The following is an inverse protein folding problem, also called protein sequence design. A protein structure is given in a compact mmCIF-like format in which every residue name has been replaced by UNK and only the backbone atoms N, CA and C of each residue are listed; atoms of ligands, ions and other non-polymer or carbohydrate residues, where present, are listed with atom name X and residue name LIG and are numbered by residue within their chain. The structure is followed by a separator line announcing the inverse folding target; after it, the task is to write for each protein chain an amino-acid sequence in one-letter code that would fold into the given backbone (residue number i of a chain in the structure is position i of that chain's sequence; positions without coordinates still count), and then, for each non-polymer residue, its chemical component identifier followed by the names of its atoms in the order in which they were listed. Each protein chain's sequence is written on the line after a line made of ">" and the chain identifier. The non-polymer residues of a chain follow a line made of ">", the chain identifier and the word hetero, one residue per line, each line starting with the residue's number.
data_IF_800112525720
#
_entry.id   IF_800112525720
#
_cell.length_a   1.000
_cell.length_b   1.000
_cell.length_c   1.000
_cell.angle_alpha   90.00
_cell.angle_beta   90.00
_cell.angle_gamma   90.00
#
_symmetry.space_group_name_H-M   'P 1'
#
loop_
_entity.id
_entity.type
_entity.pdbx_description
1 polymer ?
#
# COMPACT_ATOMS: atom_id res chain seq x y z
N UNK A 1 7.19 10.52 -20.64
CA UNK A 1 6.09 10.31 -19.64
C UNK A 1 6.09 11.50 -19.25
N UNK A 2 4.46 11.86 -19.14
CA UNK A 2 4.22 13.49 -18.55
C UNK A 2 5.01 13.80 -16.85
N UNK A 3 5.34 15.02 -16.75
CA UNK A 3 5.66 16.07 -15.73
C UNK A 3 4.52 15.04 -14.38
N UNK A 4 5.30 14.83 -13.42
CA UNK A 4 4.12 14.38 -12.28
C UNK A 4 3.45 16.03 -12.05
N UNK A 5 2.13 15.55 -11.27
CA UNK A 5 1.17 16.28 -10.80
C UNK A 5 0.12 17.38 -11.77
N UNK A 6 -0.18 17.28 -12.80
CA UNK A 6 -1.32 17.52 -13.87
C UNK A 6 -0.95 16.87 -15.07
N UNK A 7 -1.00 15.63 -15.36
CA UNK A 7 -1.30 15.08 -16.63
C UNK A 7 -2.84 15.56 -17.45
N UNK A 8 -2.46 16.04 -19.00
CA UNK A 8 -3.65 16.63 -18.98
C UNK A 8 -4.84 15.28 -19.23
N UNK A 9 -6.11 15.59 -19.07
CA UNK A 9 -7.14 15.12 -19.37
C UNK A 9 -7.43 13.73 -17.61
N UNK A 10 -6.50 13.92 -17.08
CA UNK A 10 -6.62 13.25 -15.89
C UNK A 10 -7.27 13.77 -14.65
N UNK A 11 -8.16 12.74 -13.84
CA UNK A 11 -8.35 12.94 -12.80
C UNK A 11 -8.07 12.58 -11.50
N UNK A 12 -7.60 13.18 -10.52
CA UNK A 12 -7.16 12.84 -9.05
C UNK A 12 -7.94 12.30 -8.28
N UNK A 13 -7.46 10.68 -7.82
CA UNK A 13 -8.54 10.13 -7.34
C UNK A 13 -7.80 10.17 -5.73
N UNK A 14 -8.90 10.06 -4.83
CA UNK A 14 -8.18 10.62 -3.21
C UNK A 14 -9.26 9.67 -2.71
N UNK A 15 -9.92 8.67 -3.14
CA UNK A 15 -10.54 6.97 -2.66
C UNK A 15 -9.48 6.11 -2.58
N UNK A 16 -9.66 5.15 -1.41
CA UNK A 16 -8.75 3.83 -1.93
C UNK A 16 -9.53 3.57 -3.61
N UNK A 17 -8.27 2.82 -4.13
CA UNK A 17 -8.61 2.01 -5.16
C UNK A 17 -8.06 0.65 -4.57
N UNK A 18 -8.62 -0.56 -4.84
CA UNK A 18 -7.61 -1.93 -4.60
C UNK A 18 -7.68 -2.85 -6.27
N UNK A 19 -6.37 -2.73 -6.32
CA UNK A 19 -6.39 -3.87 -7.53
C UNK A 19 -6.29 -5.09 -7.16
N UNK A 20 -6.61 -5.90 -8.06
CA UNK A 20 -6.93 -7.42 -7.84
C UNK A 20 -6.06 -8.13 -8.86
N UNK A 21 -5.11 -8.69 -8.72
CA UNK A 21 -4.51 -9.28 -9.57
C UNK A 21 -5.80 -11.20 -10.11
N UNK A 22 -5.87 -11.10 -11.64
CA UNK A 22 -6.09 -11.24 -11.93
C UNK A 22 -5.82 -12.31 -13.57
N UNK A 23 -4.13 -11.83 -13.22
CA UNK A 23 -3.64 -12.40 -14.56
C UNK A 23 -3.64 -14.07 -14.74
N UNK A 24 -3.59 -14.82 -15.66
CA UNK A 24 -4.02 -16.15 -15.48
C UNK A 24 -3.04 -16.99 -16.54
N UNK A 25 -1.95 -15.91 -17.20
CA UNK A 25 -0.59 -16.89 -18.07
C UNK A 25 0.62 -16.99 -17.16
N UNK A 26 0.99 -16.03 -16.45
CA UNK A 26 1.89 -16.02 -15.21
C UNK A 26 1.45 -16.56 -14.13
N UNK A 27 0.60 -15.94 -13.34
CA UNK A 27 -0.43 -16.21 -11.81
C UNK A 27 -1.20 -16.93 -12.45
N UNK A 28 -1.34 -17.98 -12.49
CA UNK A 28 -2.62 -19.14 -12.30
C UNK A 28 -3.22 -19.08 -11.44
N UNK A 29 -2.59 -19.26 -10.12
CA UNK A 29 -3.39 -18.95 -8.76
C UNK A 29 -4.00 -17.22 -8.80
N UNK A 30 -4.17 -16.51 -9.40
CA UNK A 30 -4.32 -14.97 -9.06
C UNK A 30 -5.78 -14.87 -9.98
N UNK A 31 -5.63 -16.18 -11.36
CA UNK A 31 -6.80 -16.15 -11.68
C UNK A 31 -7.92 -16.61 -11.56
N UNK A 32 -7.29 -17.96 -10.99
CA UNK A 32 -8.29 -18.78 -10.23
C UNK A 32 -8.84 -18.21 -8.91
N UNK A 33 -8.10 -16.90 -8.17
CA UNK A 33 -8.79 -16.73 -6.92
C UNK A 33 -8.91 -15.12 -6.89
N UNK A 34 -7.98 -14.55 -7.94
CA UNK A 34 -8.47 -13.22 -7.64
C UNK A 34 -9.56 -13.18 -8.33
N UNK A 35 -10.47 -13.43 -9.78
CA UNK A 35 -11.40 -13.32 -10.59
C UNK A 35 -12.58 -13.72 -9.53
N UNK A 36 -12.67 -14.09 -8.82
CA UNK A 36 -13.70 -14.61 -8.30
C UNK A 36 -13.76 -13.30 -6.91
N UNK A 37 -12.95 -12.98 -6.11
CA UNK A 37 -12.55 -12.50 -5.12
C UNK A 37 -12.90 -11.02 -6.03
N UNK A 38 -12.44 -10.15 -6.67
CA UNK A 38 -12.90 -9.20 -7.39
C UNK A 38 -14.16 -9.15 -7.64
N UNK A 39 -14.81 -9.64 -8.54
CA UNK A 39 -16.05 -9.97 -9.05
C UNK A 39 -16.81 -10.03 -7.95
N UNK A 40 -16.68 -10.19 -6.72
CA UNK A 40 -17.55 -10.48 -5.13
C UNK A 40 -17.49 -9.16 -4.87
N UNK A 41 -16.17 -8.29 -4.76
CA UNK A 41 -16.11 -7.30 -4.09
C UNK A 41 -16.53 -6.10 -5.16
N UNK A 42 -16.36 -5.54 -6.37
CA UNK A 42 -17.13 -5.16 -7.06
C UNK A 42 -18.87 -5.19 -6.84
N UNK A 43 -19.53 -6.22 -6.50
CA UNK A 43 -20.67 -6.57 -6.20
C UNK A 43 -21.25 -5.63 -5.25
N UNK A 44 -20.30 -5.85 -3.77
CA UNK A 44 -20.58 -4.88 -2.85
C UNK A 44 -20.67 -3.65 -2.58
N UNK A 45 -19.15 -3.13 -3.35
CA UNK A 45 -19.05 -1.75 -3.52
C UNK A 45 -19.56 -0.92 -5.05
N UNK A 46 -19.33 -1.04 -6.33
CA UNK A 46 -19.94 -0.93 -7.35
C UNK A 46 -21.10 -0.73 -7.85
N UNK A 47 -22.35 -1.73 -7.04
CA UNK A 47 -23.43 -1.51 -7.16
C UNK A 47 -23.77 0.23 -6.93
N UNK A 48 -24.90 0.67 -7.50
CA UNK A 48 -25.02 1.93 -6.92
C UNK A 48 -26.14 1.34 -5.64
N UNK A 49 -26.00 2.22 -4.21
CA UNK A 49 -26.96 2.18 -3.67
C UNK A 49 -28.38 2.34 -3.71
N UNK A 50 -29.12 1.05 -2.75
CA UNK A 50 -30.57 1.28 -3.24
C UNK A 50 -31.33 2.38 -3.42
N UNK A 51 -32.13 2.96 -4.04
CA UNK A 51 -33.01 4.22 -4.34
C UNK A 51 -33.18 4.83 -2.57
N UNK A 52 -33.36 5.74 -2.40
CA UNK A 52 -33.22 6.86 -1.06
C UNK A 52 -34.22 6.16 -0.16
N UNK A 53 -33.56 6.03 1.02
CA UNK A 53 -34.97 5.61 2.14
C UNK A 53 -34.27 5.39 3.06
N UNK A 54 -32.91 5.23 3.56
CA UNK A 54 -31.93 5.26 4.69
C UNK A 54 -30.65 5.36 3.91
N UNK A 55 -29.98 7.02 4.04
CA UNK A 55 -29.12 7.15 3.63
C UNK A 55 -27.74 6.92 4.67
N UNK A 56 -27.25 5.53 4.48
CA UNK A 56 -25.58 5.46 4.91
C UNK A 56 -24.76 6.81 4.92
N UNK A 57 -24.20 7.93 5.48
CA UNK A 57 -23.52 8.48 5.17
C UNK A 57 -22.37 8.17 4.19
N UNK A 58 -22.09 8.55 3.27
CA UNK A 58 -20.84 8.67 2.64
C UNK A 58 -19.79 9.19 3.24
N UNK A 59 -18.90 8.62 4.39
CA UNK A 59 -17.98 9.05 5.57
C UNK A 59 -16.87 9.95 3.86
N UNK A 60 -17.08 11.00 4.90
CA UNK A 60 -15.81 12.08 3.58
C UNK A 60 -14.89 11.28 4.41
N UNK A 61 -13.48 11.38 3.57
CA UNK A 61 -12.23 10.66 4.32
C UNK A 61 -11.96 11.89 5.11
N UNK A 62 -11.23 11.50 5.94
CA UNK A 62 -10.70 12.13 6.94
C UNK A 62 -9.07 12.99 6.11
N UNK A 63 -9.12 14.37 5.70
CA UNK A 63 -7.73 14.77 5.11
C UNK A 63 -6.25 13.98 5.66
N UNK A 64 -6.33 13.03 4.82
CA UNK A 64 -5.01 12.55 5.06
C UNK A 64 -3.64 13.18 4.82
N UNK A 65 -2.83 14.06 5.65
CA UNK A 65 -2.15 14.61 5.27
C UNK A 65 -0.62 13.32 4.41
N UNK A 66 -0.96 12.21 4.85
CA UNK A 66 0.16 11.87 4.61
C UNK A 66 -0.14 10.70 3.04
N UNK A 67 -1.14 11.16 3.06
CA UNK A 67 -1.33 10.52 1.14
C UNK A 67 -1.22 11.83 0.42
N UNK A 68 -1.11 13.18 0.80
CA UNK A 68 -0.81 14.45 0.19
C UNK A 68 0.99 14.21 -0.31
N UNK A 69 1.89 13.42 0.90
CA UNK A 69 3.43 14.15 1.17
C UNK A 69 4.05 13.33 -0.01
N UNK A 70 3.36 12.02 -0.58
CA UNK A 70 3.78 11.34 -1.57
C UNK A 70 4.60 12.20 -2.86
N UNK A 71 3.99 13.45 -2.80
CA UNK A 71 3.57 14.71 -3.46
C UNK A 71 5.19 15.64 -3.97
N UNK A 72 5.87 15.89 -2.33
CA UNK A 72 6.48 17.04 -2.23
C UNK A 72 7.92 17.32 -3.12
N UNK A 73 8.22 16.34 -3.31
CA UNK A 73 9.54 16.24 -4.19
C UNK A 73 9.95 17.34 -5.44
N UNK A 74 9.03 17.24 -6.26
CA UNK A 74 9.38 17.79 -7.54
C UNK A 74 8.73 19.17 -7.63
N UNK A 75 8.41 19.68 -6.73
CA UNK A 75 7.99 21.25 -7.15
C UNK A 75 9.55 22.21 -7.55
N UNK A 76 10.08 21.78 -8.85
CA UNK A 76 10.86 22.60 -9.58
C UNK A 76 10.81 22.98 -11.08
N UNK A 77 9.79 22.51 -12.20
CA UNK A 77 9.99 22.74 -13.22
C UNK A 77 8.22 23.52 -13.67
N UNK A 78 8.93 24.64 -14.30
CA UNK A 78 7.81 25.62 -14.70
C UNK A 78 7.32 24.81 -16.52
N UNK A 79 6.28 24.96 -16.41
CA UNK A 79 5.39 24.70 -17.41
C UNK A 79 5.83 25.50 -18.92
N UNK A 80 6.76 24.47 -19.75
CA UNK A 80 6.78 25.31 -21.55
C UNK A 80 5.34 24.93 -22.06
N UNK A 81 5.31 25.94 -23.43
CA UNK A 81 4.31 25.57 -24.41
C UNK A 81 3.60 24.27 -24.74
N UNK A 82 2.61 24.37 -24.47
CA UNK A 82 2.15 23.02 -25.60
C UNK A 82 1.71 23.10 -26.67
N UNK A 83 2.29 22.31 -27.95
CA UNK A 83 2.21 22.20 -29.05
C UNK A 83 0.69 21.76 -29.41
N UNK A 84 -0.03 22.46 -30.15
CA UNK A 84 -1.52 22.53 -30.66
C UNK A 84 -1.79 21.35 -31.69
N UNK A 85 -0.62 20.11 -32.27
CA UNK A 85 -1.27 19.46 -33.29
C UNK A 85 -1.57 18.12 -32.61
N UNK A 86 -2.18 17.74 -31.51
CA UNK A 86 -2.59 16.71 -30.84
C UNK A 86 -3.89 16.57 -30.42
N UNK A 87 -4.84 17.19 -30.85
CA UNK A 87 -5.88 17.74 -29.89
C UNK A 87 -7.02 17.06 -30.69
N UNK A 88 -7.19 15.60 -30.63
CA UNK A 88 -8.27 14.93 -31.00
C UNK A 88 -8.05 13.70 -30.33
N UNK A 89 -8.26 13.56 -28.83
CA UNK A 89 -8.91 12.99 -27.89
C UNK A 89 -10.20 12.78 -28.59
N UNK A 90 -10.70 11.89 -28.91
CA UNK A 90 -12.37 11.68 -29.09
C UNK A 90 -13.57 11.92 -27.71
N UNK A 91 -14.37 12.77 -28.00
CA UNK A 91 -15.23 13.48 -26.91
C UNK A 91 -16.34 11.70 -26.97
N UNK A 92 -15.35 11.45 -25.41
CA UNK A 92 -16.24 9.86 -25.23
C UNK A 92 -17.60 10.54 -24.64
N UNK A 93 -18.79 10.30 -24.91
CA UNK A 93 -19.82 10.56 -24.61
C UNK A 93 -19.89 10.43 -22.79
N UNK A 94 -20.24 11.21 -21.74
CA UNK A 94 -20.93 11.05 -20.05
C UNK A 94 -19.70 9.80 -19.59
N UNK A 95 -18.49 10.93 -18.96
CA UNK A 95 -18.07 9.50 -17.97
C UNK A 95 -19.03 9.03 -17.12
N UNK A 96 -18.99 7.49 -17.37
CA UNK A 96 -19.94 6.90 -16.56
C UNK A 96 -19.63 7.11 -15.02
N UNK A 97 -21.03 7.74 -13.98
CA UNK A 97 -20.88 7.97 -12.76
C UNK A 97 -20.27 6.96 -11.84
N UNK A 98 -19.28 5.90 -12.08
CA UNK A 98 -18.63 5.05 -11.10
C UNK A 98 -16.98 5.22 -10.67
N UNK A 99 -16.10 5.85 -10.40
CA UNK A 99 -14.81 5.41 -10.45
C UNK A 99 -15.10 4.23 -9.14
N UNK A 100 -14.69 3.31 -10.25
CA UNK A 100 -14.63 1.69 -9.26
C UNK A 100 -13.77 2.04 -8.28
N UNK A 101 -14.06 1.60 -7.01
CA UNK A 101 -13.19 0.97 -5.91
C UNK A 101 -12.12 -0.11 -6.21
N UNK A 102 -12.97 -0.98 -6.99
CA UNK A 102 -12.56 -2.55 -7.05
C UNK A 102 -12.13 -2.42 -8.91
N UNK A 103 -10.33 -2.93 -9.00
CA UNK A 103 -10.08 -3.01 -10.50
C UNK A 103 -9.50 -4.29 -10.43
N UNK A 104 -9.78 -5.33 -11.59
CA UNK A 104 -9.13 -6.32 -12.60
C UNK A 104 -7.63 -5.70 -12.79
N UNK A 105 -6.62 -6.04 -12.47
CA UNK A 105 -5.24 -5.98 -13.18
C UNK A 105 -4.51 -7.29 -13.44
N UNK A 106 -3.61 -6.69 -14.21
CA UNK A 106 -2.30 -7.95 -14.76
C UNK A 106 -1.71 -7.40 -13.76
N UNK A 107 -0.23 -8.89 -14.21
CA UNK A 107 0.61 -9.23 -12.65
C UNK A 107 1.25 -8.17 -11.81
N UNK A 108 0.73 -8.20 -10.60
CA UNK A 108 1.16 -7.11 -9.42
C UNK A 108 2.54 -7.82 -8.76
N UNK A 109 2.96 -8.78 -9.34
CA UNK A 109 4.12 -9.90 -8.35
C UNK A 109 3.49 -10.25 -6.98
N UNK A 110 4.21 -11.42 -6.92
CA UNK A 110 3.34 -12.11 -5.52
C UNK A 110 1.85 -13.10 -5.62
N UNK A 111 2.41 -13.60 -6.69
CA UNK A 111 1.25 -14.77 -6.81
C UNK A 111 1.54 -16.08 -6.34
N UNK A 112 2.87 -16.39 -4.96
CA UNK A 112 2.63 -16.65 -4.04
C UNK A 112 1.57 -16.92 -2.67
N UNK A 113 1.59 -15.34 -2.83
CA UNK A 113 0.59 -14.73 -2.14
C UNK A 113 -1.40 -14.80 -2.60
N UNK A 114 -1.14 -15.91 -3.73
CA UNK A 114 -2.49 -15.59 -4.61
C UNK A 114 -3.58 -15.27 -3.46
N UNK A 115 -4.64 -14.45 -3.85
CA UNK A 115 -4.73 -13.58 -4.51
C UNK A 115 -3.98 -12.40 -3.86
N UNK A 116 -3.32 -12.18 -5.43
CA UNK A 116 -2.43 -10.68 -4.74
C UNK A 116 -2.89 -9.50 -5.12
N UNK A 117 -3.20 -8.21 -4.45
CA UNK A 117 -3.88 -7.23 -4.49
C UNK A 117 -2.91 -5.98 -3.71
N UNK A 118 -3.20 -5.14 -4.46
CA UNK A 118 -2.88 -3.23 -4.23
C UNK A 118 -3.45 -2.54 -3.70
N UNK A 119 -3.48 -2.11 -2.45
CA UNK A 119 -4.29 -0.61 -2.72
C UNK A 119 -3.88 0.45 -2.94
N UNK A 120 -4.31 1.10 -3.34
CA UNK A 120 -3.70 2.79 -4.09
C UNK A 120 -4.92 3.77 -2.82
N UNK A 121 -4.14 5.03 -2.84
CA UNK A 121 -2.76 5.40 -3.09
C UNK A 121 -1.80 5.00 -2.45
N UNK A 122 -1.98 4.21 -1.05
CA UNK A 122 -1.27 4.11 -0.41
C UNK A 122 -0.19 3.28 -0.71
N UNK A 123 -0.12 2.51 -1.33
CA UNK A 123 0.74 1.52 -2.29
C UNK A 123 0.94 -0.12 -0.87
N UNK A 124 0.14 -0.13 -0.35
CA UNK A 124 -0.11 -1.15 0.69
C UNK A 124 -0.17 -2.60 -0.65
N UNK A 125 0.71 -3.58 -0.09
CA UNK A 125 0.51 -4.71 -0.94
C UNK A 125 -0.01 -5.95 0.01
N UNK A 126 -1.35 -6.53 -0.46
CA UNK A 126 -1.87 -7.13 0.42
C UNK A 126 -2.21 -8.87 -0.40
N UNK A 127 -2.42 -9.67 0.49
CA UNK A 127 -2.75 -11.52 -0.32
C UNK A 127 -2.85 -11.99 0.60
N UNK A 128 -3.30 -13.83 0.05
CA UNK A 128 -4.07 -14.60 0.59
C UNK A 128 -5.23 -14.48 1.59
N UNK A 129 -6.35 -13.45 1.31
CA UNK A 129 -7.10 -13.30 2.07
C UNK A 129 -8.11 -13.87 1.12
N UNK A 130 -9.69 -14.01 1.78
CA UNK A 130 -10.98 -14.26 1.17
C UNK A 130 -11.80 -13.21 0.92
N UNK A 131 -12.96 -13.33 0.88
CA UNK A 131 -13.96 -12.16 0.48
C UNK A 131 -13.53 -11.50 1.79
N UNK A 132 -14.07 -11.96 3.21
CA UNK A 132 -14.56 -11.29 4.02
C UNK A 132 -13.65 -10.63 4.55
N UNK A 133 -12.52 -11.31 4.43
CA UNK A 133 -11.01 -9.85 5.12
C UNK A 133 -10.81 -9.04 3.97
N UNK A 134 -10.85 -9.28 2.80
CA UNK A 134 -10.72 -8.76 1.47
C UNK A 134 -11.73 -7.40 1.84
N UNK A 135 -12.84 -7.57 1.81
CA UNK A 135 -13.82 -6.18 2.42
C UNK A 135 -13.83 -5.39 3.67
N UNK A 136 -13.03 -5.91 4.55
CA UNK A 136 -13.44 -5.36 6.05
C UNK A 136 -12.17 -4.64 5.44
N UNK A 137 -11.05 -4.83 4.64
CA UNK A 137 -9.72 -4.05 4.46
C UNK A 137 -9.80 -3.04 3.42
N UNK A 138 -11.17 -2.57 2.49
CA UNK A 138 -11.21 -1.83 1.75
C UNK A 138 -12.47 -1.00 2.42
N UNK A 139 -13.14 -1.36 3.70
CA UNK A 139 -14.18 -0.67 4.38
C UNK A 139 -12.88 0.17 5.48
N UNK A 140 -11.71 -0.41 6.34
CA UNK A 140 -10.95 -0.11 6.72
C UNK A 140 -10.25 1.48 5.73
N UNK A 141 -9.71 1.28 4.69
CA UNK A 141 -9.23 2.21 4.06
C UNK A 141 -10.42 3.04 3.69
N UNK A 142 -11.46 2.50 3.50
CA UNK A 142 -12.39 3.84 3.34
C UNK A 142 -12.44 4.83 4.59
N UNK A 143 -11.77 4.12 5.76
CA UNK A 143 -12.26 4.73 7.04
C UNK A 143 -10.86 5.54 7.17
N UNK A 144 -10.02 5.53 6.38
CA UNK A 144 -8.54 5.74 6.50
C UNK A 144 -7.36 5.03 7.50
N UNK A 145 -8.18 3.93 7.52
CA UNK A 145 -7.44 2.85 8.89
C UNK A 145 -6.58 1.96 7.75
N UNK A 146 -5.60 1.32 8.43
CA UNK A 146 -4.79 0.24 8.30
C UNK A 146 -5.10 -1.06 8.50
N UNK A 147 -5.60 -1.43 7.82
CA UNK A 147 -5.71 -3.49 7.64
C UNK A 147 -4.73 -4.36 7.63
N UNK A 148 -4.19 -4.79 8.70
CA UNK A 148 -2.97 -5.68 9.29
C UNK A 148 -2.91 -6.99 8.98
N UNK A 149 -4.04 -7.91 8.59
CA UNK A 149 -4.41 -9.39 7.65
C UNK A 149 -4.12 -9.63 6.46
N UNK A 150 -3.19 -10.25 6.15
CA UNK A 150 -2.73 -10.57 4.70
C UNK A 150 -1.55 -8.66 4.53
N UNK A 151 -1.47 -8.04 5.01
CA UNK A 151 -0.19 -6.95 4.67
C UNK A 151 0.63 -7.60 4.59
N UNK A 152 1.05 -6.96 3.11
CA UNK A 152 2.66 -7.44 3.18
C UNK A 152 4.01 -6.33 2.89
N UNK A 153 3.17 -4.94 3.23
CA UNK A 153 4.10 -3.85 3.36
C UNK A 153 3.96 -2.70 2.66
N UNK A 154 4.14 -1.42 2.30
CA UNK A 154 3.87 -0.52 1.64
C UNK A 154 5.25 -0.34 0.50
N UNK A 155 5.00 -0.20 -0.51
CA UNK A 155 5.80 -0.45 -2.02
C UNK A 155 6.78 0.70 -1.85
N UNK A 156 6.38 2.17 -1.23
CA UNK A 156 7.02 3.29 -1.03
C UNK A 156 8.60 3.29 -0.53
N UNK A 157 8.29 2.09 0.51
CA UNK A 157 9.32 1.84 1.70
C UNK A 157 10.84 1.13 1.49
N UNK A 158 11.49 1.34 1.50
CA UNK A 158 12.65 0.31 1.91
C UNK A 158 12.16 -1.26 2.47
N UNK A 159 12.98 -2.13 1.98
CA UNK A 159 12.34 -4.06 2.78
C UNK A 159 12.31 -3.51 3.93
N UNK A 160 13.74 -2.83 5.16
CA UNK A 160 13.29 -2.78 6.41
C UNK A 160 12.76 -2.02 6.82
N UNK A 161 12.46 -0.27 6.20
CA UNK A 161 11.06 0.02 6.37
C UNK A 161 9.87 -0.90 6.81
N UNK A 162 9.86 -1.38 5.25
CA UNK A 162 8.65 -1.80 5.35
C UNK A 162 8.27 -3.17 6.27
N UNK A 163 8.99 -3.90 6.97
CA UNK A 163 9.03 -4.62 8.35
C UNK A 163 9.49 -3.70 9.40
N UNK A 164 9.79 -3.03 9.32
CA UNK A 164 9.42 -2.06 10.61
C UNK A 164 8.15 -1.53 10.83
N UNK A 165 7.68 -0.42 9.81
CA UNK A 165 6.66 -0.41 9.94
C UNK A 165 5.31 -1.14 10.35
N UNK A 166 4.94 -2.61 9.66
CA UNK A 166 4.22 -3.45 9.92
C UNK A 166 4.83 -3.79 11.57
N UNK A 167 5.84 -3.97 12.20
CA UNK A 167 6.10 -4.31 13.52
C UNK A 167 5.79 -3.22 14.21
N UNK A 168 5.57 -2.64 14.18
CA UNK A 168 4.95 -1.01 14.83
C UNK A 168 3.12 -1.15 14.82
N UNK A 169 2.75 -1.26 13.45
CA UNK A 169 1.08 -1.46 13.16
C UNK A 169 0.69 -2.28 14.01
N UNK A 170 1.22 -3.87 14.46
CA UNK A 170 1.10 -4.75 15.08
C UNK A 170 1.50 -4.25 16.53
N UNK A 171 2.17 -3.63 16.96
CA UNK A 171 2.22 -3.09 18.77
C UNK A 171 1.04 -2.16 18.57
N UNK A 172 0.71 -1.46 17.85
CA UNK A 172 -0.36 -0.16 17.97
C UNK A 172 -1.90 -1.07 18.37
N UNK A 173 -1.66 -2.06 16.99
CA UNK A 173 -3.22 -2.95 17.16
C UNK A 173 -3.17 -3.40 18.54
N UNK A 174 -2.20 -4.37 18.85
CA UNK A 174 -2.04 -5.51 20.15
C UNK A 174 -2.10 -4.41 21.44
N UNK A 175 -2.39 -2.85 21.58
CA UNK A 175 -2.82 -2.19 22.49
C UNK A 175 -3.78 -1.83 22.55
N UNK A 176 -4.55 -2.21 21.07
CA UNK A 176 -5.88 -1.28 21.08
C UNK A 176 -5.92 -0.03 20.82
N UNK A 177 -5.07 0.78 19.91
CA UNK A 177 -4.34 1.52 19.45
C UNK A 177 -4.95 1.81 18.11
N UNK A 178 -5.81 2.76 17.53
CA UNK A 178 -6.17 2.87 15.95
C UNK A 178 -4.51 3.00 15.01
N UNK A 179 -4.50 2.23 13.78
CA UNK A 179 -3.37 2.66 12.89
C UNK A 179 -3.92 3.61 11.79
N UNK A 180 -3.42 4.49 11.51
CA UNK A 180 -4.23 5.34 10.56
C UNK A 180 -2.95 4.74 9.02
N UNK A 181 -3.97 4.83 7.81
CA UNK A 181 -3.43 4.34 6.25
C UNK A 181 -2.38 5.21 6.36
N UNK A 182 -1.43 4.48 6.00
CA UNK A 182 0.02 5.52 5.47
C UNK A 182 0.18 6.52 6.71
N UNK A 183 -0.24 6.04 7.85
CA UNK A 183 0.10 7.42 8.98
C UNK A 183 1.31 7.17 9.71
N UNK A 184 2.24 5.74 9.54
CA UNK A 184 3.44 5.54 10.03
C UNK A 184 4.59 5.98 9.40
N UNK A 185 5.74 6.84 9.85
CA UNK A 185 6.79 7.18 9.01
C UNK A 185 7.96 5.95 9.29
N UNK A 186 9.18 6.14 8.58
CA UNK A 186 10.20 5.09 8.82
C UNK A 186 11.58 5.94 8.23
N UNK A 187 13.00 5.92 9.46
CA UNK A 187 13.67 6.03 8.76
C UNK A 187 15.18 5.32 9.22
N UNK A 188 16.24 5.49 9.06
CA UNK A 188 17.58 4.80 9.91
C UNK A 188 17.80 5.87 11.29
N UNK A 189 17.91 4.99 11.97
CA UNK A 189 19.09 5.59 13.23
C UNK A 189 20.22 6.05 12.57
N UNK A 190 20.56 7.41 12.92
CA UNK A 190 22.03 7.49 12.99
C UNK A 190 22.87 7.81 14.15
N UNK A 191 23.59 6.84 14.66
CA UNK A 191 24.36 6.43 16.04
C UNK A 191 25.04 7.84 16.34
N UNK A 192 24.55 7.84 17.35
CA UNK A 192 24.82 9.52 18.37
C UNK A 192 26.54 9.55 18.45
N UNK A 193 27.15 8.61 18.51
CA UNK A 193 28.74 8.45 18.56
C UNK A 193 28.99 7.19 17.87
N UNK A 194 29.87 7.45 16.63
CA UNK A 194 30.09 6.76 15.67
C UNK A 194 31.88 6.97 16.05
N UNK A 195 32.09 6.17 17.07
CA UNK A 195 33.72 5.91 16.79
C UNK A 195 33.93 5.33 16.04
N UNK A 196 35.33 5.44 15.55
CA UNK A 196 34.80 5.17 13.59
C UNK A 196 35.43 3.64 13.30
N UNK A 197 34.78 2.49 14.68
CA UNK A 197 35.29 1.32 14.79
C UNK A 197 34.42 -0.04 14.42
N UNK A 198 33.00 0.56 14.64
CA UNK A 198 31.90 -0.23 14.63
C UNK A 198 31.30 -0.62 13.08
N UNK A 199 31.88 -1.09 12.17
CA UNK A 199 31.38 -1.66 11.04
C UNK A 199 29.64 -1.73 11.26
N UNK A 200 29.14 -1.14 10.97
CA UNK A 200 27.50 -1.29 10.69
C UNK A 200 27.09 -2.73 9.93
N UNK A 201 26.85 -3.74 10.48
CA UNK A 201 26.96 -5.03 9.37
C UNK A 201 25.57 -4.96 8.42
N UNK A 202 26.01 -5.06 7.42
CA UNK A 202 24.77 -5.18 6.07
C UNK A 202 23.71 -6.04 6.66
N UNK A 203 23.96 -7.08 7.86
CA UNK A 203 22.38 -7.58 8.08
C UNK A 203 21.92 -7.15 9.48
N UNK A 204 22.48 -6.12 10.21
CA UNK A 204 21.62 -5.44 11.09
C UNK A 204 21.32 -3.69 10.59
N UNK A 205 19.89 -3.56 11.39
CA UNK A 205 19.54 -2.55 10.96
C UNK A 205 18.78 -1.64 11.90
N UNK A 206 18.77 -0.39 13.06
CA UNK A 206 18.27 0.10 13.10
C UNK A 206 17.01 0.88 12.46
N UNK A 207 15.66 0.89 13.07
CA UNK A 207 14.98 2.03 12.44
C UNK A 207 13.82 2.77 13.30
N UNK A 208 13.98 3.86 12.95
CA UNK A 208 12.66 4.70 14.21
C UNK A 208 11.55 4.81 13.17
N UNK A 209 10.70 4.02 13.70
CA UNK A 209 9.38 4.66 13.01
C UNK A 209 8.25 5.53 13.99
N UNK A 210 7.35 6.35 13.31
CA UNK A 210 6.68 7.69 13.77
C UNK A 210 5.11 7.21 13.43
N UNK A 211 4.39 7.40 14.72
CA UNK A 211 2.93 7.43 14.30
C UNK A 211 2.60 9.13 14.42
N UNK A 212 2.41 9.43 12.86
CA UNK A 212 2.35 10.90 13.01
C UNK A 212 0.62 11.14 13.59
N UNK A 213 -0.15 10.31 13.65
CA UNK A 213 -1.24 10.52 14.55
C UNK A 213 -1.33 11.12 16.02
N UNK A 214 -0.53 10.24 16.55
CA UNK A 214 -0.04 9.92 18.02
C UNK A 214 1.27 10.47 18.54
N UNK A 215 2.12 11.24 17.99
CA UNK A 215 3.39 11.14 17.77
C UNK A 215 4.36 9.86 18.67
N UNK A 216 3.56 9.02 18.67
CA UNK A 216 4.36 7.83 19.38
C UNK A 216 5.89 7.52 18.61
N UNK A 217 6.84 7.68 18.92
CA UNK A 217 7.57 7.08 18.19
C UNK A 217 8.35 5.42 18.80
N UNK A 218 9.22 4.49 17.99
CA UNK A 218 9.34 3.43 18.08
C UNK A 218 10.91 2.84 17.63
N UNK A 219 11.85 2.51 18.12
CA UNK A 219 12.96 2.16 17.65
C UNK A 219 13.03 0.64 17.55
N UNK A 220 13.07 0.26 16.40
CA UNK A 220 13.01 -1.24 15.75
C UNK A 220 14.21 -1.58 15.54
N UNK A 221 14.54 -2.53 15.96
CA UNK A 221 15.98 -3.52 15.85
C UNK A 221 15.68 -4.48 14.79
N UNK A 222 16.77 -4.43 13.69
CA UNK A 222 16.04 -5.11 12.39
C UNK A 222 17.34 -6.19 12.40
N UNK A 223 17.30 -7.22 11.84
CA UNK A 223 18.30 -8.23 11.39
C UNK A 223 17.42 -9.24 10.21
N UNK A 224 18.95 -9.08 9.20
CA UNK A 224 18.52 -10.11 7.79
C UNK A 224 18.57 -11.18 7.96
N UNK A 225 18.27 -12.29 8.02
CA UNK A 225 17.87 -13.45 7.89
C UNK A 225 17.57 -14.19 6.94
N UNK A 226 18.46 -15.52 6.66
CA UNK A 226 18.35 -16.45 5.70
C UNK A 226 16.14 -17.12 5.83
N UNK A 227 15.72 -16.40 4.47
CA UNK A 227 14.29 -16.86 5.29
C UNK A 227 13.94 -18.32 4.57
N UNK A 228 12.90 -18.75 4.66
CA UNK A 228 12.53 -20.62 3.97
C UNK A 228 12.93 -20.12 2.74
N UNK A 229 12.43 -21.03 2.23
CA UNK A 229 12.77 -21.61 0.72
C UNK A 229 11.37 -21.19 0.12
N UNK A 230 11.75 -20.04 -0.81
CA UNK A 230 10.58 -19.17 -1.83
C UNK A 230 10.65 -19.37 -2.85
N UNK A 231 9.07 -19.92 -3.63
CA UNK A 231 9.06 -20.01 -5.09
C UNK A 231 8.69 -18.60 -5.45
N UNK A 232 9.57 -17.98 -6.62
CA UNK A 232 9.13 -16.98 -7.15
C UNK A 232 8.17 -16.88 -7.73
N UNK A 233 7.68 -17.69 -8.91
CA UNK A 233 6.80 -17.62 -9.61
C UNK A 233 5.93 -19.29 -9.79
N UNK A 234 4.67 -19.39 -10.53
CA UNK A 234 3.92 -20.49 -10.54
C UNK A 234 4.99 -21.21 -11.41
N UNK A 235 5.77 -22.67 -10.99
CA UNK A 235 6.53 -23.62 -11.53
C UNK A 235 8.01 -23.03 -11.36
N UNK A 236 7.96 -22.49 -10.93
CA UNK A 236 9.88 -22.06 -10.19
C UNK A 236 10.56 -23.18 -9.36
N UNK A 237 11.55 -23.31 -9.46
CA UNK A 237 12.27 -24.30 -8.00
C UNK A 237 12.03 -23.52 -6.77
N UNK A 238 11.82 -23.84 -5.45
CA UNK A 238 12.29 -22.96 -4.52
C UNK A 238 13.53 -22.42 -4.47
N UNK A 239 13.79 -21.24 -4.00
CA UNK A 239 15.27 -20.73 -3.54
C UNK A 239 15.32 -20.25 -2.32
N UNK A 240 16.48 -20.26 -1.41
CA UNK A 240 16.54 -19.05 -0.45
C UNK A 240 16.83 -17.82 -0.61
N UNK A 241 15.77 -16.80 -0.54
CA UNK A 241 15.68 -15.65 -0.14
C UNK A 241 16.05 -14.60 0.79
N UNK A 242 16.93 -13.98 1.50
CA UNK A 242 16.74 -13.27 2.96
C UNK A 242 16.09 -12.13 2.61
N UNK A 243 15.14 -11.83 3.89
CA UNK A 243 14.10 -11.20 4.85
C UNK A 243 14.64 -10.50 5.58
N UNK A 244 13.93 -9.18 5.96
CA UNK A 244 14.57 -8.36 7.20
C UNK A 244 13.01 -8.91 8.31
N UNK A 245 13.97 -8.94 9.12
CA UNK A 245 12.72 -9.24 10.70
C UNK A 245 13.06 -8.58 11.72
N UNK A 246 12.11 -7.95 12.39
CA UNK A 246 12.33 -6.99 13.37
C UNK A 246 12.57 -8.25 14.69
N UNK A 247 13.48 -7.95 15.28
CA UNK A 247 14.01 -8.37 16.86
C UNK A 247 13.59 -7.46 17.67
N UNK A 248 13.53 -6.38 17.40
CA UNK A 248 13.49 -6.01 19.30
C UNK A 248 12.08 -4.68 18.39
N UNK A 249 11.08 -4.12 19.52
CA UNK A 249 10.55 -2.48 19.17
C UNK A 249 10.42 -2.22 20.62
N UNK A 250 11.23 -1.30 20.41
CA UNK A 250 10.39 -0.24 22.17
C UNK A 250 9.98 1.24 21.65
N UNK A 251 9.58 1.61 22.83
CA UNK A 251 8.91 3.58 22.70
C UNK A 251 10.17 3.95 23.02
N UNK A 252 10.54 4.74 22.30
CA UNK A 252 11.11 5.74 22.94
C UNK A 252 10.52 7.09 22.70
N UNK A 253 11.20 8.34 24.07
CA UNK A 253 10.90 9.73 23.90
C UNK A 253 10.87 10.34 22.72
N UNK A 254 10.06 11.05 21.73
CA UNK A 254 10.23 11.84 20.92
C UNK A 254 11.27 13.57 20.73
#
# INVERSE_FOLDING_TARGET
>A
LSPPGNPPGARRVDHPILLVCTHGRRDRCCAVRGRPLAAALSKHFDEPAAPEGEATPRIQPAANPALTQNHADTAGVGAGPVDPKHTEFDDHPSVDPIDPIIWESSHTKGHRFAPSMLLLPANYSFGRMAEGGARSMVEHAQRGELWLQGNRGRGCLDPASQAAELRVAHELDDRGLPVGLAALTSWEETPENSDEETAQSADVAVRVVEDTASDLRFRVRMERRDSVMVVSSCGDKPKRSKSWIAVGCEEILG
#
